data_IF_245994513185
#
_entry.id   IF_245994513185
#
_cell.length_a   1.000
_cell.length_b   1.000
_cell.length_c   1.000
_cell.angle_alpha   90.00
_cell.angle_beta   90.00
_cell.angle_gamma   90.00
#
_symmetry.space_group_name_H-M   'P 1'
#
loop_
_entity.id
_entity.type
_entity.pdbx_description
1 polymer ?
#
# COMPACT_ATOMS: atom_id res chain seq x y z
N UNK A 1 -40.31 24.55 -20.06
CA UNK A 1 -39.87 23.51 -19.98
C UNK A 1 -38.30 23.31 -18.83
N UNK A 2 -38.19 22.74 -17.81
CA UNK A 2 -37.30 22.36 -16.99
C UNK A 2 -36.52 21.36 -17.25
N UNK A 3 -35.29 21.13 -17.31
CA UNK A 3 -34.90 19.81 -17.04
C UNK A 3 -33.20 20.23 -16.61
N UNK A 4 -32.92 20.46 -15.80
CA UNK A 4 -31.53 20.41 -15.10
C UNK A 4 -31.10 19.20 -14.89
N UNK A 5 -29.80 19.08 -15.72
CA UNK A 5 -29.04 18.24 -15.33
C UNK A 5 -28.16 18.20 -13.75
N UNK A 6 -28.31 17.21 -13.28
CA UNK A 6 -27.68 17.43 -11.46
C UNK A 6 -26.51 16.39 -11.78
N UNK A 7 -25.46 16.97 -11.38
CA UNK A 7 -24.30 16.22 -11.17
C UNK A 7 -24.49 14.97 -10.77
N UNK A 8 -24.25 13.74 -11.10
CA UNK A 8 -24.21 12.47 -10.53
C UNK A 8 -23.74 12.32 -9.32
N UNK A 9 -23.84 12.03 -8.33
CA UNK A 9 -22.90 11.71 -7.05
C UNK A 9 -22.05 10.57 -7.80
N UNK A 10 -20.48 10.31 -6.73
CA UNK A 10 -19.37 9.39 -6.70
C UNK A 10 -20.33 8.18 -7.10
N UNK A 11 -20.23 7.23 -7.74
CA UNK A 11 -20.44 6.02 -7.80
C UNK A 11 -19.63 5.16 -6.65
N UNK A 12 -19.62 4.32 -5.70
CA UNK A 12 -18.89 3.73 -4.90
C UNK A 12 -18.71 2.36 -5.66
N UNK A 13 -17.17 2.49 -5.68
CA UNK A 13 -16.41 1.74 -6.12
C UNK A 13 -16.74 0.15 -5.92
N UNK A 14 -17.42 -0.95 -6.32
CA UNK A 14 -17.75 -2.41 -6.19
C UNK A 14 -16.63 -3.51 -5.81
N UNK A 15 -15.70 -3.44 -4.44
CA UNK A 15 -15.12 -4.50 -4.55
C UNK A 15 -15.48 -6.23 -5.20
N UNK A 16 -16.64 -6.58 -4.81
CA UNK A 16 -16.56 -7.33 -5.46
C UNK A 16 -16.54 -8.18 -6.93
N UNK A 17 -16.69 -7.67 -7.68
CA UNK A 17 -16.70 -7.88 -9.05
C UNK A 17 -15.57 -7.51 -9.91
N UNK A 18 -14.18 -7.25 -9.43
CA UNK A 18 -12.77 -8.03 -9.68
C UNK A 18 -12.65 -8.50 -10.20
N UNK A 19 -11.97 -9.16 -11.72
CA UNK A 19 -11.98 -10.57 -12.01
C UNK A 19 -11.04 -11.29 -11.72
N UNK A 20 -11.78 -12.26 -10.87
CA UNK A 20 -10.96 -13.73 -9.79
C UNK A 20 -10.40 -14.65 -11.02
N UNK A 21 -8.73 -14.75 -10.74
CA UNK A 21 -8.14 -15.53 -10.87
C UNK A 21 -7.94 -16.36 -9.83
N UNK A 22 -9.15 -17.17 -9.92
CA UNK A 22 -8.90 -18.20 -8.43
C UNK A 22 -7.29 -19.41 -8.47
N UNK A 23 -6.38 -18.90 -7.61
CA UNK A 23 -5.40 -20.20 -7.57
C UNK A 23 -5.75 -21.11 -6.83
N UNK A 24 -5.89 -22.14 -6.48
CA UNK A 24 -5.76 -23.24 -5.88
C UNK A 24 -5.76 -23.51 -4.54
N UNK A 25 -5.86 -22.45 -3.80
CA UNK A 25 -5.31 -22.48 -1.89
C UNK A 25 -6.89 -21.71 -1.34
N UNK A 26 -7.33 -22.55 -0.96
CA UNK A 26 -8.58 -22.18 0.20
C UNK A 26 -8.51 -20.36 1.00
N UNK A 27 -9.05 -19.99 -0.16
CA UNK A 27 -9.78 -18.27 0.34
C UNK A 27 -8.50 -17.52 0.15
N UNK A 28 -7.52 -17.37 -0.48
CA UNK A 28 -6.61 -17.02 -0.93
C UNK A 28 -6.25 -16.19 -2.78
N UNK A 29 -6.90 -14.78 -2.77
CA UNK A 29 -7.10 -14.03 -4.34
C UNK A 29 -6.53 -12.96 -4.84
N UNK A 30 -5.69 -12.79 -4.99
CA UNK A 30 -4.71 -11.54 -6.22
C UNK A 30 -5.89 -10.95 -6.35
N UNK A 31 -6.58 -9.64 -6.16
CA UNK A 31 -7.43 -8.74 -7.14
C UNK A 31 -7.04 -7.39 -7.78
N UNK A 32 -7.32 -7.55 -8.84
CA UNK A 32 -6.86 -6.40 -9.64
C UNK A 32 -7.81 -5.76 -9.59
N UNK A 33 -7.61 -4.29 -9.19
CA UNK A 33 -8.88 -2.92 -9.12
C UNK A 33 -8.45 -1.67 -9.65
N UNK A 34 -9.52 -1.09 -10.59
CA UNK A 34 -8.90 0.02 -11.45
C UNK A 34 -9.10 1.17 -10.47
N UNK A 35 -8.88 2.23 -10.13
CA UNK A 35 -9.11 3.11 -8.75
C UNK A 35 -8.01 3.74 -7.79
N UNK A 36 -7.93 4.26 -7.52
CA UNK A 36 -7.13 4.85 -5.88
C UNK A 36 -6.79 4.42 -5.22
N UNK A 37 -5.59 2.97 -4.81
CA UNK A 37 -5.34 2.56 -4.12
C UNK A 37 -5.91 3.07 -2.35
N UNK A 38 -5.92 4.76 -2.41
CA UNK A 38 -5.99 5.54 -1.17
C UNK A 38 -7.78 5.73 -0.98
N UNK A 39 -8.46 5.28 -1.59
CA UNK A 39 -10.19 4.57 -1.31
C UNK A 39 -10.56 3.76 -1.37
N UNK A 40 -9.20 2.57 -0.89
CA UNK A 40 -10.35 1.27 -0.13
C UNK A 40 -10.32 2.09 1.19
N UNK A 41 -11.57 0.56 1.55
CA UNK A 41 -12.13 0.84 2.34
C UNK A 41 -11.34 0.72 3.97
N UNK A 42 -11.63 1.58 5.00
CA UNK A 42 -10.84 2.18 6.11
C UNK A 42 -10.25 1.10 6.95
N UNK A 43 -10.92 -0.45 7.14
CA UNK A 43 -10.38 -1.37 7.83
C UNK A 43 -9.36 -2.10 6.83
N UNK A 44 -9.05 -1.84 5.51
CA UNK A 44 -7.92 -2.70 4.63
C UNK A 44 -6.47 -1.80 4.93
N UNK A 45 -5.59 -3.20 5.44
CA UNK A 45 -4.48 -2.30 5.16
C UNK A 45 -3.52 -2.34 3.99
N UNK A 46 -2.66 -1.45 4.28
CA UNK A 46 -1.98 -1.29 3.05
C UNK A 46 -0.48 -1.62 3.20
N UNK A 47 -0.23 -2.09 1.64
CA UNK A 47 1.44 -2.41 1.87
C UNK A 47 2.31 -1.37 0.74
N UNK A 48 2.99 -1.11 0.82
CA UNK A 48 4.17 -0.58 -0.33
C UNK A 48 5.63 -0.97 0.40
N UNK A 49 6.58 -1.32 -0.41
CA UNK A 49 7.91 -1.24 -0.60
C UNK A 49 8.66 0.46 -0.68
N UNK A 50 9.86 0.37 0.32
CA UNK A 50 10.59 1.68 0.52
C UNK A 50 12.06 0.79 0.90
N UNK A 51 12.98 2.27 0.71
CA UNK A 51 14.04 1.86 1.20
C UNK A 51 14.19 2.16 2.93
N UNK A 52 15.60 1.35 3.76
CA UNK A 52 15.84 1.66 4.72
C UNK A 52 15.54 3.30 5.24
N UNK A 53 16.27 3.72 4.68
CA UNK A 53 16.71 5.14 4.52
C UNK A 53 14.74 6.01 4.43
N UNK A 54 14.15 5.61 4.24
CA UNK A 54 12.97 6.10 4.11
C UNK A 54 12.63 7.37 3.62
N UNK A 55 13.60 7.68 2.28
CA UNK A 55 13.48 8.74 1.27
C UNK A 55 11.86 9.08 1.03
N UNK A 56 11.38 7.96 0.70
CA UNK A 56 10.35 8.08 0.19
C UNK A 56 9.79 9.28 -1.39
N UNK A 57 10.63 9.47 -1.76
CA UNK A 57 10.65 10.91 -2.79
C UNK A 57 9.42 10.64 -3.94
N UNK A 58 9.26 9.73 -4.36
CA UNK A 58 8.79 9.19 -5.85
C UNK A 58 7.79 8.31 -5.54
N UNK A 59 7.19 8.21 -7.05
CA UNK A 59 5.92 7.47 -7.43
C UNK A 59 4.71 7.19 -5.67
N UNK A 60 4.50 6.16 -5.62
CA UNK A 60 3.67 5.79 -4.67
C UNK A 60 4.16 6.53 -3.22
N UNK A 61 5.66 6.21 -3.53
CA UNK A 61 5.73 6.25 -2.00
C UNK A 61 5.75 7.53 -1.11
N UNK A 62 6.02 8.57 -2.51
CA UNK A 62 5.75 10.00 -2.02
C UNK A 62 4.36 10.24 -1.52
N UNK A 63 3.09 9.38 -1.93
CA UNK A 63 2.00 9.66 -1.69
C UNK A 63 1.61 9.13 -0.04
N UNK A 64 2.33 7.67 0.08
CA UNK A 64 2.25 7.51 1.77
C UNK A 64 2.97 8.14 2.64
N UNK A 65 3.89 8.68 2.25
CA UNK A 65 4.73 9.83 3.26
C UNK A 65 4.03 11.23 3.33
N UNK A 66 3.27 11.75 2.18
CA UNK A 66 2.42 12.95 2.59
C UNK A 66 1.17 12.83 3.08
N UNK A 67 0.37 11.24 3.22
CA UNK A 67 -1.02 10.91 3.94
C UNK A 67 -0.70 10.39 5.28
N UNK A 68 0.33 9.52 5.14
CA UNK A 68 0.79 9.33 6.49
C UNK A 68 1.94 9.59 7.61
N UNK A 69 2.99 10.07 7.05
CA UNK A 69 3.64 10.72 7.85
C UNK A 69 4.76 9.74 8.28
N UNK A 70 4.83 10.11 9.86
CA UNK A 70 5.99 9.32 10.82
C UNK A 70 7.11 8.88 10.41
N UNK A 71 7.72 9.48 9.51
CA UNK A 71 9.17 8.90 8.83
C UNK A 71 10.38 8.88 10.34
N UNK A 72 10.20 9.81 11.23
CA UNK A 72 10.80 9.48 12.51
C UNK A 72 10.78 8.00 13.19
N UNK A 73 9.23 7.69 13.16
CA UNK A 73 8.97 6.33 14.02
C UNK A 73 9.20 4.99 13.49
N UNK A 74 9.15 5.60 11.76
CA UNK A 74 9.47 4.68 11.34
C UNK A 74 10.85 3.76 10.84
N UNK A 75 11.96 4.88 11.63
CA UNK A 75 13.41 5.13 11.48
C UNK A 75 13.80 4.56 12.62
N UNK A 76 13.07 5.28 13.93
CA UNK A 76 13.19 3.96 15.11
C UNK A 76 12.94 3.00 15.47
N UNK A 77 12.16 1.92 14.58
CA UNK A 77 12.30 0.89 14.03
C UNK A 77 13.41 -0.20 13.65
N UNK A 78 14.15 1.04 13.07
CA UNK A 78 15.57 0.47 12.79
C UNK A 78 15.56 -0.74 11.80
N UNK A 79 14.41 -0.89 11.10
CA UNK A 79 14.40 -1.96 9.95
C UNK A 79 15.07 -2.51 8.56
N UNK A 80 15.59 -3.23 8.60
CA UNK A 80 16.62 -4.33 7.44
C UNK A 80 15.90 -4.04 6.12
N UNK A 81 16.66 -4.32 5.22
CA UNK A 81 16.26 -4.90 4.01
C UNK A 81 15.72 -6.77 3.90
N UNK A 82 14.87 -6.93 3.94
CA UNK A 82 14.02 -8.62 4.15
C UNK A 82 13.28 -8.24 5.27
N UNK A 83 13.34 -7.41 5.81
CA UNK A 83 12.28 -6.71 7.01
C UNK A 83 11.11 -6.08 6.55
N UNK A 84 9.87 -6.03 7.62
CA UNK A 84 9.04 -5.17 7.51
C UNK A 84 8.84 -3.89 8.73
N UNK A 85 8.34 -2.57 8.44
CA UNK A 85 8.28 -1.82 9.44
C UNK A 85 6.51 -1.46 9.18
N UNK A 86 5.66 -0.75 10.96
CA UNK A 86 4.02 -1.20 10.47
C UNK A 86 4.28 0.37 11.07
N UNK A 87 2.83 0.88 10.61
CA UNK A 87 2.67 1.83 11.43
C UNK A 87 0.82 1.52 12.06
N UNK A 88 0.64 1.79 12.99
CA UNK A 88 -0.65 1.88 12.87
C UNK A 88 -1.55 3.39 13.33
N UNK A 89 -2.46 3.56 11.39
CA UNK A 89 -2.99 4.77 11.68
C UNK A 89 -4.52 4.88 11.38
N UNK A 90 -5.66 5.19 12.06
CA UNK A 90 -6.82 5.84 11.45
C UNK A 90 -7.49 3.91 11.78
N UNK A 91 -7.53 2.97 12.74
CA UNK A 91 -7.46 1.59 12.77
C UNK A 91 -7.47 1.11 11.94
N UNK A 92 -5.95 1.06 10.82
CA UNK A 92 -5.28 0.10 9.98
C UNK A 92 -3.72 0.25 10.22
N UNK A 93 -3.22 -0.94 9.79
CA UNK A 93 -1.99 -1.57 9.09
C UNK A 93 -1.57 -0.80 8.38
N UNK A 94 -0.13 0.08 8.43
CA UNK A 94 0.27 0.00 6.76
C UNK A 94 1.49 -0.35 7.02
N UNK A 95 1.64 -1.58 5.85
CA UNK A 95 3.20 -1.99 6.29
C UNK A 95 4.17 -1.12 5.33
N UNK A 96 5.28 -1.51 5.69
CA UNK A 96 7.01 -0.41 4.85
C UNK A 96 7.56 -1.81 4.28
N UNK A 97 7.43 -2.32 3.37
CA UNK A 97 8.34 -3.92 3.26
C UNK A 97 9.88 -3.38 2.62
N UNK A 98 10.24 -3.36 3.67
CA UNK A 98 12.17 -2.94 3.67
C UNK A 98 12.97 -3.61 2.72
N UNK A 99 12.96 -3.07 1.36
CA UNK A 99 13.49 -4.15 -0.30
C UNK A 99 14.79 -3.79 -0.22
N UNK A 100 15.56 -2.62 0.20
CA UNK A 100 16.70 -1.60 -0.15
C UNK A 100 17.30 -1.03 0.82
N UNK A 101 18.28 -0.71 1.02
CA UNK A 101 19.35 -0.13 1.62
C UNK A 101 18.70 1.51 1.89
N UNK A 102 18.98 2.01 0.52
CA UNK A 102 19.25 3.44 0.14
C UNK A 102 18.00 3.14 -1.15
N UNK A 103 17.54 4.75 -1.32
CA UNK A 103 16.31 5.22 -2.50
C UNK A 103 17.07 4.88 -4.01
N UNK A 104 18.10 5.24 -3.77
CA UNK A 104 18.59 4.90 -5.53
C UNK A 104 19.35 3.56 -5.46
N UNK A 105 19.04 2.26 -4.59
CA UNK A 105 19.59 0.80 -5.01
C UNK A 105 18.43 0.71 -5.42
N UNK A 106 18.48 -1.13 -6.55
CA UNK A 106 17.42 -1.65 -6.42
C UNK A 106 17.67 -2.96 -5.77
N UNK A 107 15.67 -3.04 -5.56
CA UNK A 107 15.92 -4.47 -4.83
C UNK A 107 15.89 -5.80 -5.14
N UNK A 108 16.11 -6.47 -3.71
CA UNK A 108 16.42 -8.00 -4.49
C UNK A 108 15.09 -8.82 -4.51
N UNK A 109 14.88 -9.51 -5.02
CA UNK A 109 13.96 -10.87 -4.66
C UNK A 109 13.64 -11.69 -3.39
N UNK A 110 15.17 -11.76 -3.17
CA UNK A 110 15.36 -11.90 -1.53
C UNK A 110 15.14 -11.23 -0.19
N UNK A 111 15.40 -10.23 -0.74
CA UNK A 111 14.88 -8.73 0.30
C UNK A 111 12.96 -8.52 0.08
N UNK A 112 12.66 -8.37 -1.15
CA UNK A 112 10.90 -8.32 -1.19
C UNK A 112 10.37 -10.21 -0.32
N UNK A 113 11.19 -11.05 -0.83
CA UNK A 113 10.56 -12.65 -0.10
C UNK A 113 10.60 -11.97 1.53
N UNK A 114 11.66 -11.66 1.60
CA UNK A 114 11.95 -11.76 3.41
C UNK A 114 11.16 -10.54 4.15
N UNK A 115 10.59 -9.23 3.61
CA UNK A 115 9.64 -8.69 3.71
C UNK A 115 8.50 -9.30 3.71
N UNK A 116 7.83 -10.06 3.08
CA UNK A 116 6.81 -10.81 2.69
C UNK A 116 6.37 -11.93 3.79
N UNK A 117 7.17 -12.59 4.43
CA UNK A 117 7.33 -13.15 5.32
C UNK A 117 7.73 -13.04 6.83
N UNK A 118 8.29 -11.87 7.20
CA UNK A 118 8.76 -11.48 8.38
C UNK A 118 7.54 -11.33 9.57
#
# INVERSE_FOLDING_TARGET
>A
GPGGGSAGAGGRFDWTRAGVFDLQTRGFAIRYVTGSLFECPAGESLAHCISQDCRMGAGIAALFRKRFGSIEELQEQKKKPGEVAVLQKNNRYIYYLITKEKASYKPTYSSLRGSLIA
#
